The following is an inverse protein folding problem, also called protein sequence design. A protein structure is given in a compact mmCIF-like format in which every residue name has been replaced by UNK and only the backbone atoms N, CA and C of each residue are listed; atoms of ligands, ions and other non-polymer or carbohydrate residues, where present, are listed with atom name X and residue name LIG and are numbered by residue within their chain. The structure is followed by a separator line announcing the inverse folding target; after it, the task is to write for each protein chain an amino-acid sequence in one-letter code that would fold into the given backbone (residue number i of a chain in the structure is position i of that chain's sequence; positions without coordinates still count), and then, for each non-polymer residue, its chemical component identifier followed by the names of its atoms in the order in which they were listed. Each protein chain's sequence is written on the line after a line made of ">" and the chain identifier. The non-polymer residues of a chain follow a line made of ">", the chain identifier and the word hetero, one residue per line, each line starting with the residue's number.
data_IF_956942464788
#
_entry.id   IF_956942464788
#
_cell.length_a   1.000
_cell.length_b   1.000
_cell.length_c   1.000
_cell.angle_alpha   90.00
_cell.angle_beta   90.00
_cell.angle_gamma   90.00
#
_symmetry.space_group_name_H-M   'P 1'
#
loop_
_entity.id
_entity.type
_entity.pdbx_description
1 polymer ?
#
# COMPACT_ATOMS: atom_id res chain seq x y z
N UNK A 1 -14.81 27.21 -21.50
CA UNK A 1 -13.33 27.67 -21.00
C UNK A 1 -12.42 26.59 -20.15
N UNK A 2 -11.20 26.17 -20.74
CA UNK A 2 -10.85 24.74 -20.31
C UNK A 2 -9.91 25.77 -18.64
N UNK A 3 -10.41 25.27 -17.79
CA UNK A 3 -9.88 25.50 -16.15
C UNK A 3 -8.45 25.29 -16.37
N UNK A 4 -7.70 25.76 -16.06
CA UNK A 4 -6.08 25.99 -15.81
C UNK A 4 -5.91 24.90 -15.22
N UNK A 5 -5.29 23.87 -15.49
CA UNK A 5 -4.52 22.49 -14.38
C UNK A 5 -4.08 23.18 -13.27
N UNK A 6 -4.61 23.39 -11.98
CA UNK A 6 -3.42 23.66 -10.76
C UNK A 6 -3.22 22.14 -10.35
N UNK A 7 -1.59 22.29 -10.02
CA UNK A 7 -1.03 21.43 -9.89
C UNK A 7 -2.01 20.66 -8.29
N UNK A 8 -1.94 19.22 -8.50
CA UNK A 8 -2.75 18.60 -7.29
C UNK A 8 -1.68 18.41 -6.61
N UNK A 9 -2.08 19.17 -5.32
CA UNK A 9 -1.21 19.24 -4.26
C UNK A 9 -1.71 18.32 -2.66
N UNK A 10 -2.57 18.22 -2.97
CA UNK A 10 -3.16 16.97 -2.07
C UNK A 10 -3.99 15.63 -2.57
N UNK A 11 -3.38 14.45 -1.54
CA UNK A 11 -4.05 13.12 -1.84
C UNK A 11 -5.42 13.51 -1.68
N UNK A 12 -6.55 13.26 -2.94
CA UNK A 12 -7.83 13.90 -3.08
C UNK A 12 -8.38 12.01 -2.40
N UNK A 13 -9.31 12.04 -1.49
CA UNK A 13 -9.75 10.34 -0.94
C UNK A 13 -10.95 10.35 -1.78
N UNK A 14 -10.96 9.10 -2.74
CA UNK A 14 -12.54 9.12 -2.49
C UNK A 14 -12.84 7.65 -2.94
N UNK A 15 -14.46 7.52 -2.34
CA UNK A 15 -15.08 6.53 -1.79
C UNK A 15 -15.81 5.92 -3.42
N UNK A 16 -14.88 4.39 -3.79
CA UNK A 16 -15.52 3.66 -4.88
C UNK A 16 -17.00 2.55 -3.95
N UNK A 17 -17.86 2.68 -4.27
CA UNK A 17 -19.40 2.32 -4.04
C UNK A 17 -19.18 0.96 -4.28
N UNK A 18 -18.54 0.55 -5.24
CA UNK A 18 -18.45 -1.18 -5.62
C UNK A 18 -17.35 -1.85 -4.90
N UNK A 19 -16.55 -1.26 -4.16
CA UNK A 19 -15.33 -1.85 -3.91
C UNK A 19 -15.21 -1.92 -2.24
N UNK A 20 -16.14 -1.17 -1.34
CA UNK A 20 -16.03 -0.86 0.13
C UNK A 20 -14.26 -0.57 0.81
N UNK A 21 -13.64 0.45 -0.56
CA UNK A 21 -12.29 0.88 0.15
C UNK A 21 -12.22 1.73 -0.61
N UNK A 22 -11.38 2.78 0.39
CA UNK A 22 -11.00 4.18 0.18
C UNK A 22 -10.11 3.83 -1.27
N UNK A 23 -10.07 5.00 -2.00
CA UNK A 23 -9.48 5.09 -3.17
C UNK A 23 -8.79 6.42 -2.89
N UNK A 24 -7.53 6.48 -3.07
CA UNK A 24 -6.73 7.92 -3.25
C UNK A 24 -5.87 8.35 -4.45
N UNK A 25 -6.59 9.41 -4.97
CA UNK A 25 -5.96 9.99 -5.74
C UNK A 25 -4.55 10.44 -5.46
N UNK A 26 -3.29 10.34 -5.99
CA UNK A 26 -1.81 10.84 -5.76
C UNK A 26 -1.71 11.49 -7.05
N UNK A 27 -0.82 12.82 -6.35
CA UNK A 27 -0.26 14.10 -7.70
C UNK A 27 0.67 13.14 -8.46
N UNK A 28 1.18 12.32 -8.49
CA UNK A 28 2.48 11.60 -9.05
C UNK A 28 2.76 10.13 -8.95
N UNK A 29 3.19 9.20 -9.64
CA UNK A 29 3.26 7.88 -9.66
C UNK A 29 4.53 7.80 -8.40
N UNK A 30 5.61 8.07 -8.04
CA UNK A 30 5.96 8.02 -7.00
C UNK A 30 5.48 8.02 -5.28
N UNK A 31 4.70 9.39 -5.25
CA UNK A 31 3.54 9.29 -4.26
C UNK A 31 2.62 8.25 -4.36
N UNK A 32 2.20 8.22 -5.28
CA UNK A 32 0.79 6.67 -5.15
C UNK A 32 1.85 5.28 -4.88
N UNK A 33 3.15 4.93 -5.27
CA UNK A 33 3.70 3.57 -5.22
C UNK A 33 4.49 3.92 -3.68
N UNK A 34 4.18 5.15 -2.96
CA UNK A 34 4.92 4.89 -1.68
C UNK A 34 3.52 5.02 -0.58
N UNK A 35 2.56 5.43 -1.21
CA UNK A 35 1.08 5.00 -0.68
C UNK A 35 0.88 3.54 -1.00
N UNK A 36 0.45 3.06 -2.14
CA UNK A 36 0.71 1.27 -1.63
C UNK A 36 1.38 0.91 -1.21
N UNK A 37 2.94 0.75 -0.67
CA UNK A 37 3.48 0.54 0.05
C UNK A 37 3.23 0.43 1.75
N UNK A 38 3.02 1.41 2.09
CA UNK A 38 2.24 1.70 3.38
C UNK A 38 1.08 1.16 3.46
N UNK A 39 -0.02 0.92 2.41
CA UNK A 39 -1.16 0.02 2.76
C UNK A 39 -0.60 -1.45 2.01
N UNK A 40 -0.06 -1.81 1.60
CA UNK A 40 0.59 -3.32 1.88
C UNK A 40 1.03 -3.93 3.02
N UNK A 41 1.83 -2.65 3.93
CA UNK A 41 2.80 -3.08 4.87
C UNK A 41 1.28 -3.12 6.18
N UNK A 42 0.12 -2.23 6.02
CA UNK A 42 -0.37 -2.02 7.27
C UNK A 42 -1.29 -3.48 7.13
N UNK A 43 -1.38 -4.31 5.76
CA UNK A 43 -2.31 -5.48 5.44
C UNK A 43 -1.54 -6.37 6.17
N UNK A 44 -0.33 -6.60 5.52
CA UNK A 44 0.84 -7.59 6.29
C UNK A 44 0.47 -7.38 8.01
N UNK A 45 0.78 -6.33 8.47
CA UNK A 45 0.31 -6.38 10.25
C UNK A 45 -0.59 -6.78 10.24
N UNK A 46 -1.89 -6.32 9.86
CA UNK A 46 -3.39 -7.13 9.74
C UNK A 46 -3.43 -8.62 10.13
N UNK A 47 -2.88 -8.74 8.84
CA UNK A 47 -2.63 -10.60 8.82
C UNK A 47 -2.25 -11.09 9.62
N UNK A 48 -0.94 -10.47 10.21
CA UNK A 48 -0.29 -11.12 10.84
C UNK A 48 -0.74 -11.22 12.73
N UNK A 49 -1.45 -9.94 12.75
CA UNK A 49 -1.95 -10.18 14.23
C UNK A 49 -3.52 -10.93 14.03
N UNK A 50 -4.07 -11.01 12.82
CA UNK A 50 -4.84 -12.27 12.61
C UNK A 50 -4.76 -13.69 13.02
N UNK A 51 -3.33 -14.00 12.69
CA UNK A 51 -2.32 -15.08 12.60
C UNK A 51 -2.55 -15.62 13.95
N UNK A 52 -2.88 -14.81 15.02
CA UNK A 52 -2.56 -14.51 16.26
C UNK A 52 -3.95 -15.36 16.96
N UNK A 53 -5.05 -15.16 15.83
CA UNK A 53 -6.01 -15.73 16.39
C UNK A 53 -7.18 -17.13 15.86
N UNK A 54 -6.21 -17.41 14.72
CA UNK A 54 -6.43 -17.95 13.44
C UNK A 54 -6.24 -19.70 13.86
N UNK A 55 -6.95 -20.51 12.98
CA UNK A 55 -6.47 -21.86 13.47
C UNK A 55 -6.44 -22.73 12.31
N UNK A 56 -5.15 -23.63 12.10
CA UNK A 56 -5.34 -25.03 10.91
C UNK A 56 -5.08 -24.08 9.83
N UNK A 57 -6.17 -24.33 8.93
CA UNK A 57 -6.30 -24.21 7.68
C UNK A 57 -5.75 -22.55 7.29
N UNK A 58 -6.57 -21.73 8.34
CA UNK A 58 -6.65 -20.33 7.93
C UNK A 58 -5.21 -19.56 8.04
N UNK A 59 -4.71 -20.37 9.32
CA UNK A 59 -3.10 -19.90 9.07
C UNK A 59 -2.23 -20.01 8.45
N UNK A 60 -2.31 -21.33 7.48
CA UNK A 60 -1.46 -21.69 6.23
C UNK A 60 -2.11 -20.36 5.31
N UNK A 61 -3.50 -20.22 5.03
CA UNK A 61 -4.00 -19.42 3.93
C UNK A 61 -3.25 -17.85 4.25
N UNK A 62 -3.55 -17.32 5.03
CA UNK A 62 -3.06 -15.96 6.07
C UNK A 62 -1.82 -16.15 5.49
N UNK A 63 -0.75 -16.84 5.94
CA UNK A 63 1.20 -16.92 5.37
C UNK A 63 1.12 -16.90 3.97
N UNK A 64 0.27 -17.64 3.42
CA UNK A 64 0.47 -17.48 1.77
C UNK A 64 0.24 -16.17 1.21
N UNK A 65 -0.96 -15.46 2.09
CA UNK A 65 -0.88 -14.08 1.66
C UNK A 65 -0.16 -13.57 1.62
N UNK A 66 0.45 -13.07 3.19
CA UNK A 66 1.38 -12.44 3.13
C UNK A 66 2.68 -12.12 2.71
N UNK A 67 2.80 -13.49 2.23
CA UNK A 67 4.08 -13.99 1.30
C UNK A 67 3.83 -13.27 -0.20
N UNK A 68 2.81 -13.15 -0.68
CA UNK A 68 2.49 -12.69 -2.17
C UNK A 68 2.46 -11.06 -1.96
N UNK A 69 2.03 -10.33 -0.61
CA UNK A 69 2.29 -8.92 -0.12
C UNK A 69 3.70 -8.89 -0.06
N UNK A 70 4.43 -9.27 0.29
CA UNK A 70 6.08 -9.07 0.71
C UNK A 70 6.33 -9.37 -0.76
N UNK A 71 6.64 -10.36 -1.47
CA UNK A 71 6.63 -10.47 -3.00
C UNK A 71 6.33 -9.42 -4.03
N UNK A 72 5.09 -8.75 -4.17
CA UNK A 72 4.78 -7.37 -4.13
C UNK A 72 5.83 -6.57 -4.03
N UNK A 73 5.83 -6.25 -2.87
CA UNK A 73 6.99 -5.33 -2.32
C UNK A 73 8.61 -5.38 -2.73
N UNK A 74 8.99 -6.67 -2.96
CA UNK A 74 10.24 -6.84 -3.94
C UNK A 74 10.38 -6.49 -5.15
N UNK A 75 9.16 -6.09 -5.55
CA UNK A 75 8.74 -6.31 -7.09
C UNK A 75 8.85 -4.52 -7.19
N UNK A 76 8.25 -4.06 -6.49
CA UNK A 76 8.50 -2.58 -6.75
C UNK A 76 9.43 -1.53 -6.09
N UNK A 77 10.39 -2.70 -4.94
CA UNK A 77 11.85 -2.23 -4.34
C UNK A 77 12.75 -1.98 -5.70
N UNK A 78 12.44 -3.39 -6.72
CA UNK A 78 13.32 -3.60 -7.65
C UNK A 78 12.83 -2.54 -9.14
N UNK A 79 11.54 -1.72 -9.05
CA UNK A 79 10.66 -0.57 -10.15
C UNK A 79 11.44 0.56 -9.91
N UNK A 80 11.50 0.37 -8.31
CA UNK A 80 11.04 1.80 -7.78
C UNK A 80 12.09 2.15 -6.75
N UNK A 81 13.37 1.92 -6.44
CA UNK A 81 14.23 1.68 -5.72
C UNK A 81 14.99 3.14 -4.95
N UNK A 82 14.24 3.98 -5.47
CA UNK A 82 14.48 5.52 -4.60
C UNK A 82 13.63 5.93 -3.59
N UNK A 83 11.69 5.37 -4.29
CA UNK A 83 10.41 5.41 -3.24
C UNK A 83 10.99 4.51 -2.03
N UNK A 84 11.79 3.20 -1.84
CA UNK A 84 11.85 2.14 -1.19
C UNK A 84 12.94 2.72 0.12
N UNK A 85 14.26 3.29 -0.35
CA UNK A 85 14.95 4.19 0.55
C UNK A 85 14.34 5.19 1.44
N UNK A 86 13.59 5.85 0.99
CA UNK A 86 12.35 6.68 1.13
C UNK A 86 11.34 6.14 2.76
N UNK A 87 11.00 4.90 1.93
CA UNK A 87 9.94 4.43 3.23
C UNK A 87 10.61 4.12 4.31
N UNK A 88 12.27 3.08 4.25
CA UNK A 88 12.33 2.63 5.18
C UNK A 88 13.24 3.97 6.02
N UNK A 89 13.32 5.12 5.29
CA UNK A 89 13.61 5.86 6.32
C UNK A 89 12.71 6.46 6.80
N UNK A 90 11.83 7.06 6.46
CA UNK A 90 10.73 7.29 7.26
C UNK A 90 9.69 6.33 8.45
N UNK A 91 10.38 5.09 8.82
CA UNK A 91 10.08 3.57 9.62
C UNK A 91 11.32 4.18 11.01
N UNK A 92 12.30 4.54 10.78
CA UNK A 92 13.63 4.10 11.51
C UNK A 92 13.40 6.03 11.94
N UNK A 93 12.85 6.78 11.56
CA UNK A 93 13.17 8.45 12.06
C UNK A 93 11.84 8.68 13.35
#
# INVERSE_FOLDING_TARGET
>A
MPEKNEPLNESKRFWVKNRGVPLYAYPDVKSAVRGLIKEIIQEIEYWEKSIKIASGLEIAFLKRRIATLEWCIEKIKKWFPDVFEEVENEQTA
#
